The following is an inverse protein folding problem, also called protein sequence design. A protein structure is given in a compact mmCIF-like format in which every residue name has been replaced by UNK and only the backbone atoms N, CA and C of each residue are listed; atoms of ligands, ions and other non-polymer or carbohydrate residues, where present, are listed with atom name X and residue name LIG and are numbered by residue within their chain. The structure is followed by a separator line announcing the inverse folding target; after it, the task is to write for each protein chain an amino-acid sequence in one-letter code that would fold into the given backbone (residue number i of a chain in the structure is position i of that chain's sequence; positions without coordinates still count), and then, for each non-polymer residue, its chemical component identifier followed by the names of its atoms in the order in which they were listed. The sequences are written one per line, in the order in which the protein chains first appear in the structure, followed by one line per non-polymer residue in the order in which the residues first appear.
data_IF_880142327785
#
_entry.id   IF_880142327785
#
_cell.length_a   1.000
_cell.length_b   1.000
_cell.length_c   1.000
_cell.angle_alpha   90.00
_cell.angle_beta   90.00
_cell.angle_gamma   90.00
#
_symmetry.space_group_name_H-M   'P 1'
#
loop_
_entity.id
_entity.type
_entity.pdbx_description
1 polymer ?
#
# COMPACT_ATOMS: atom_id res chain seq x y z
N UNK A 1 -16.50 -3.24 -9.01
CA UNK A 1 -15.83 -2.36 -9.28
C UNK A 1 -15.63 -1.48 -8.57
N UNK A 2 -14.44 -1.68 -8.01
CA UNK A 2 -13.74 -0.78 -6.72
C UNK A 2 -13.53 0.55 -6.91
N UNK A 3 -13.71 1.49 -6.55
CA UNK A 3 -13.55 3.11 -7.08
C UNK A 3 -13.05 3.87 -5.35
N UNK A 4 -11.57 3.70 -5.52
CA UNK A 4 -10.61 5.27 -4.44
C UNK A 4 -10.31 6.19 -4.84
N UNK A 5 -10.35 7.47 -4.32
CA UNK A 5 -10.16 8.61 -5.08
C UNK A 5 -8.73 8.20 -5.23
N UNK A 6 -7.66 8.02 -4.29
CA UNK A 6 -5.99 8.11 -4.14
C UNK A 6 -5.40 6.82 -4.95
N UNK A 7 -6.28 5.70 -4.76
CA UNK A 7 -5.25 4.47 -5.26
C UNK A 7 -5.61 4.49 -6.58
N UNK A 8 -6.82 4.86 -7.31
CA UNK A 8 -6.87 4.79 -8.95
C UNK A 8 -6.67 6.43 -9.64
N UNK A 9 -6.20 7.15 -9.12
CA UNK A 9 -5.50 8.14 -9.57
C UNK A 9 -4.03 7.92 -9.49
N UNK A 10 -3.62 7.24 -8.60
CA UNK A 10 -2.42 7.20 -8.58
C UNK A 10 -1.82 5.96 -10.23
N UNK A 11 -2.82 5.20 -9.99
CA UNK A 11 -2.85 4.12 -10.96
C UNK A 11 -2.74 4.19 -12.39
N UNK A 12 -3.58 5.19 -12.63
CA UNK A 12 -3.93 6.04 -13.81
C UNK A 12 -2.86 7.09 -13.97
N UNK A 13 -2.07 7.84 -13.57
CA UNK A 13 -0.71 8.39 -13.60
C UNK A 13 0.46 7.53 -14.08
N UNK A 14 0.17 6.43 -13.87
CA UNK A 14 1.42 5.27 -14.22
C UNK A 14 1.09 4.91 -15.40
N UNK A 15 1.16 6.22 -16.93
CA UNK A 15 1.03 5.45 -17.86
C UNK A 15 2.31 4.46 -19.28
N UNK A 16 3.46 4.87 -18.46
CA UNK A 16 4.95 4.81 -19.10
C UNK A 16 5.62 3.03 -18.45
N UNK A 17 4.71 2.75 -17.28
CA UNK A 17 5.56 1.75 -16.43
C UNK A 17 4.89 0.61 -17.34
N UNK A 18 6.02 0.04 -17.61
CA UNK A 18 5.86 -1.69 -18.35
C UNK A 18 4.82 -2.32 -17.59
N UNK A 19 4.92 -2.73 -15.92
CA UNK A 19 4.41 -3.19 -15.07
C UNK A 19 4.25 -2.33 -13.94
N UNK A 20 2.78 -2.56 -13.77
CA UNK A 20 2.01 -1.69 -12.51
C UNK A 20 1.84 -2.23 -11.69
N UNK A 21 1.91 -2.74 -10.27
CA UNK A 21 1.79 -3.35 -9.29
C UNK A 21 0.96 -2.30 -8.21
N UNK A 22 0.29 -3.30 -7.17
CA UNK A 22 -0.20 -2.69 -6.16
C UNK A 22 0.06 -3.13 -4.62
N UNK A 23 0.35 -2.54 -3.93
CA UNK A 23 1.36 -3.26 -2.68
C UNK A 23 0.73 -2.36 -1.62
N UNK A 24 1.06 -3.18 -0.21
CA UNK A 24 0.77 -3.04 1.17
C UNK A 24 1.35 -3.51 1.95
N UNK A 25 1.87 -3.61 3.01
CA UNK A 25 2.28 -4.56 3.92
C UNK A 25 1.81 -6.31 4.17
N UNK A 26 0.10 -6.48 3.81
CA UNK A 26 -0.19 -7.66 3.84
C UNK A 26 0.24 -8.33 2.73
N UNK A 27 1.19 -7.74 1.17
CA UNK A 27 1.93 -8.35 -0.03
C UNK A 27 2.74 -8.18 -0.02
N UNK A 28 3.48 -7.29 0.37
CA UNK A 28 4.91 -6.63 0.33
C UNK A 28 5.87 -7.73 0.20
N UNK A 29 5.82 -8.49 0.79
CA UNK A 29 7.34 -9.97 0.33
C UNK A 29 6.62 -10.40 -1.23
N UNK A 30 5.79 -10.52 -1.58
CA UNK A 30 5.26 -11.29 -2.56
C UNK A 30 5.51 -10.50 -3.57
N UNK A 31 5.18 -9.24 -3.40
CA UNK A 31 5.59 -8.01 -4.09
C UNK A 31 7.04 -8.12 -4.73
N UNK A 32 7.89 -7.90 -3.86
CA UNK A 32 8.94 -7.56 -3.58
C UNK A 32 9.42 -9.09 -4.80
N UNK A 33 9.39 -10.20 -4.07
CA UNK A 33 9.58 -11.51 -5.20
C UNK A 33 9.46 -11.41 -6.47
N UNK A 34 8.13 -10.69 -6.52
CA UNK A 34 7.29 -10.93 -7.79
C UNK A 34 8.42 -9.59 -8.65
N UNK A 35 8.85 -8.52 -8.12
CA UNK A 35 9.59 -7.03 -8.81
C UNK A 35 11.19 -8.44 -8.97
N UNK A 36 11.99 -8.71 -8.15
CA UNK A 36 12.93 -9.39 -7.96
C UNK A 36 13.13 -10.46 -9.71
N UNK A 37 11.97 -11.02 -9.84
CA UNK A 37 11.89 -12.05 -10.54
C UNK A 37 11.63 -11.76 -11.93
N UNK A 38 11.08 -10.72 -12.18
CA UNK A 38 10.80 -9.63 -13.43
C UNK A 38 11.96 -8.96 -13.92
N UNK A 39 13.36 -8.30 -12.63
CA UNK A 39 14.49 -8.01 -12.91
C UNK A 39 14.02 -6.36 -13.81
N UNK A 40 13.16 -5.61 -13.17
CA UNK A 40 13.46 -4.50 -14.24
C UNK A 40 14.56 -3.75 -13.72
N UNK A 41 14.85 -2.96 -15.13
CA UNK A 41 16.14 -2.24 -15.09
C UNK A 41 16.18 -0.79 -13.83
N UNK A 42 14.64 -0.02 -13.50
CA UNK A 42 14.32 0.74 -12.62
C UNK A 42 12.87 0.78 -11.86
N UNK A 43 12.65 0.80 -10.96
CA UNK A 43 11.15 0.64 -9.77
C UNK A 43 11.28 1.87 -8.98
N UNK A 44 10.34 2.13 -9.39
CA UNK A 44 9.56 3.34 -8.68
C UNK A 44 7.99 2.96 -7.84
N UNK A 45 8.34 3.37 -6.58
CA UNK A 45 7.63 3.40 -5.59
C UNK A 45 6.59 4.26 -5.44
N UNK A 46 5.55 4.72 -5.37
CA UNK A 46 4.54 5.70 -5.39
C UNK A 46 3.20 5.70 -4.30
N UNK A 47 3.70 6.45 -3.58
CA UNK A 47 3.05 6.63 -2.15
C UNK A 47 1.50 7.39 -2.86
N UNK A 48 0.22 6.94 -2.38
CA UNK A 48 -1.04 7.94 -3.02
C UNK A 48 -1.52 8.40 -1.55
N UNK A 49 -1.23 8.30 -0.27
CA UNK A 49 -2.39 9.03 0.32
C UNK A 49 -1.04 9.82 1.32
N UNK A 50 -1.80 10.43 2.10
CA UNK A 50 -0.90 11.78 2.49
C UNK A 50 0.34 11.02 3.84
N UNK A 51 1.25 11.67 4.06
CA UNK A 51 2.53 11.02 4.67
C UNK A 51 2.05 9.93 5.53
N UNK A 52 2.89 9.32 5.77
CA UNK A 52 2.99 8.45 6.96
C UNK A 52 2.59 6.72 6.30
N UNK A 53 1.53 6.28 6.04
CA UNK A 53 1.40 5.01 6.14
C UNK A 53 2.45 4.29 4.73
N UNK A 54 1.82 4.93 3.66
CA UNK A 54 2.05 5.04 2.04
C UNK A 54 3.69 4.99 2.38
N UNK A 55 3.91 5.65 2.92
CA UNK A 55 5.63 6.28 2.74
C UNK A 55 6.26 4.92 3.51
N UNK A 56 5.57 4.41 4.89
CA UNK A 56 6.60 3.69 5.53
C UNK A 56 6.48 2.14 5.19
N UNK A 57 5.29 1.99 3.96
CA UNK A 57 4.80 1.01 3.31
C UNK A 57 5.94 0.50 2.03
N UNK A 58 6.48 1.89 1.86
CA UNK A 58 7.30 2.25 0.53
C UNK A 58 8.39 1.74 1.07
N UNK A 59 9.13 2.85 2.02
CA UNK A 59 10.44 2.14 2.76
C UNK A 59 10.86 0.68 3.03
N UNK A 60 9.93 0.01 3.52
CA UNK A 60 9.49 -1.60 3.85
C UNK A 60 10.11 -1.85 2.49
N UNK A 61 9.62 -1.94 1.47
CA UNK A 61 9.39 -2.54 0.07
C UNK A 61 10.72 -2.23 -0.14
N UNK A 62 11.39 -1.02 -0.39
CA UNK A 62 12.89 -0.29 -1.16
C UNK A 62 13.88 -0.79 -0.36
N UNK A 63 13.50 -1.05 1.08
CA UNK A 63 14.73 -2.05 1.92
C UNK A 63 14.89 -3.51 1.36
N UNK A 64 13.64 -3.96 1.10
CA UNK A 64 14.05 -5.45 0.81
C UNK A 64 14.08 -5.66 -0.57
N UNK A 65 13.54 -4.52 -1.23
CA UNK A 65 14.26 -4.50 -3.13
C UNK A 65 16.10 -4.37 -2.64
N UNK A 66 16.62 -3.68 -1.51
CA UNK A 66 17.63 -3.19 -1.82
C UNK A 66 18.37 -4.60 -1.04
N UNK A 67 18.12 -5.39 -0.69
CA UNK A 67 18.49 -6.66 0.15
C UNK A 67 18.94 -6.18 1.34
N UNK A 68 18.23 -5.32 1.98
CA UNK A 68 18.49 -4.84 3.31
C UNK A 68 17.56 -5.32 4.18
N UNK A 69 17.77 -5.41 5.33
CA UNK A 69 16.39 -5.60 6.65
C UNK A 69 16.14 -4.35 7.17
N UNK A 70 14.22 -4.07 6.88
CA UNK A 70 14.26 -3.32 7.40
C UNK A 70 13.62 -2.93 8.97
N UNK A 71 13.81 -1.62 9.33
CA UNK A 71 13.20 -1.56 11.03
C UNK A 71 11.89 -1.80 10.83
N UNK A 72 11.17 -2.91 11.13
CA UNK A 72 10.05 -3.25 10.40
C UNK A 72 9.20 -2.80 11.62
N UNK A 73 9.47 -2.61 13.03
CA UNK A 73 8.80 -1.94 14.19
C UNK A 73 8.42 -0.83 13.87
N UNK A 74 9.55 -0.01 13.52
CA UNK A 74 9.59 1.53 13.57
C UNK A 74 8.59 1.66 12.51
N UNK A 75 8.57 1.39 11.26
CA UNK A 75 7.80 1.55 10.47
C UNK A 75 6.30 1.01 10.14
N UNK A 76 5.99 0.10 11.38
CA UNK A 76 4.99 -0.78 11.55
C UNK A 76 3.74 0.97 12.49
N UNK A 77 4.66 0.97 13.24
CA UNK A 77 4.32 1.87 14.31
C UNK A 77 4.37 3.30 13.53
N UNK A 78 5.14 3.70 13.00
CA UNK A 78 4.83 5.39 11.98
C UNK A 78 3.49 5.16 11.44
N UNK A 79 2.80 4.26 10.51
CA UNK A 79 2.26 3.52 9.99
C UNK A 79 1.00 4.08 11.07
N UNK A 80 1.01 2.97 11.72
CA UNK A 80 -0.40 3.12 12.98
C UNK A 80 -0.53 4.75 13.42
N UNK A 81 0.42 5.75 14.06
CA UNK A 81 0.23 6.78 14.24
C UNK A 81 -0.17 7.95 13.58
N UNK A 82 0.29 7.34 12.11
CA UNK A 82 -0.55 8.39 11.30
C UNK A 82 -1.81 7.99 10.80
N UNK A 83 -2.31 6.67 10.45
CA UNK A 83 -3.68 6.08 10.18
C UNK A 83 -4.88 6.58 11.85
N UNK A 84 -3.77 6.07 13.03
CA UNK A 84 -4.82 6.86 14.13
C UNK A 84 -4.87 8.41 14.23
N UNK A 85 -3.63 8.96 14.09
CA UNK A 85 -3.88 10.96 13.77
C UNK A 85 -4.68 11.12 12.99
N UNK A 86 -5.16 10.40 11.87
CA UNK A 86 -6.46 10.80 10.61
C UNK A 86 -7.36 10.31 11.02
N UNK A 87 -7.58 9.06 11.86
CA UNK A 87 -8.49 9.00 12.33
C UNK A 87 -9.42 10.20 13.74
N UNK A 88 -8.89 10.35 14.19
CA UNK A 88 -8.58 11.28 15.62
C UNK A 88 -9.09 12.59 14.88
N UNK A 89 -8.29 13.07 13.81
CA UNK A 89 -8.95 14.14 13.24
C UNK A 89 -10.00 14.28 12.42
N UNK A 90 -10.04 13.13 11.94
CA UNK A 90 -11.54 13.08 11.15
C UNK A 90 -12.80 13.02 12.39
N UNK A 91 -12.51 12.69 13.35
CA UNK A 91 -13.37 12.65 14.54
C UNK A 91 -13.52 13.79 15.05
N UNK A 92 -12.99 14.80 15.55
CA UNK A 92 -12.89 16.08 16.18
C UNK A 92 -13.37 17.07 14.68
N UNK A 93 -13.26 17.15 13.33
CA UNK A 93 -14.01 17.55 12.69
C UNK A 93 -15.51 17.02 12.30
N UNK A 94 -15.76 15.98 13.62
CA UNK A 94 -17.15 15.33 13.00
C UNK A 94 -17.86 14.60 11.22
N UNK A 95 -16.31 14.19 11.31
CA UNK A 95 -16.43 13.52 9.63
C UNK A 95 -16.64 12.25 9.78
N UNK A 96 -16.27 11.71 11.00
CA UNK A 96 -16.85 10.22 11.35
C UNK A 96 -17.80 10.24 12.86
N UNK A 97 -18.02 9.17 13.20
CA UNK A 97 -18.90 8.88 14.85
C UNK A 97 -17.55 7.84 15.68
N UNK A 98 -18.11 7.80 16.68
CA UNK A 98 -17.48 7.01 17.61
C UNK A 98 -17.03 5.59 17.25
N UNK A 99 -18.39 5.27 16.91
CA UNK A 99 -18.90 3.47 16.22
C UNK A 99 -17.75 3.87 14.96
N UNK A 100 -17.56 4.35 14.53
CA UNK A 100 -16.60 4.78 12.95
C UNK A 100 -15.27 5.05 13.01
N UNK A 101 -14.91 5.40 14.18
CA UNK A 101 -13.90 5.29 14.32
C UNK A 101 -12.79 4.33 15.15
N UNK A 102 -13.71 3.34 16.25
CA UNK A 102 -13.50 2.12 16.37
C UNK A 102 -13.30 1.24 15.31
N UNK A 103 -14.15 1.18 14.00
CA UNK A 103 -14.08 0.54 12.98
C UNK A 103 -12.87 0.51 11.97
N UNK A 104 -12.66 1.91 11.88
CA UNK A 104 -10.94 2.38 11.29
C UNK A 104 -9.85 1.98 12.45
N UNK A 105 -10.35 2.03 13.72
CA UNK A 105 -8.86 1.35 14.43
C UNK A 105 -8.69 -0.22 14.28
N UNK A 106 -9.71 -0.92 13.78
CA UNK A 106 -9.56 -2.34 13.87
C UNK A 106 -9.01 -2.35 12.26
N UNK A 107 -9.52 -1.55 11.33
CA UNK A 107 -8.70 -1.75 9.71
C UNK A 107 -7.45 -1.51 9.93
N UNK A 108 -6.77 -0.08 10.87
CA UNK A 108 -5.33 0.00 10.92
C UNK A 108 -4.68 -1.53 11.35
N UNK A 109 -5.16 -2.10 12.30
CA UNK A 109 -4.06 -3.50 12.95
C UNK A 109 -4.09 -4.42 11.78
N UNK A 110 -5.49 -4.69 11.01
CA UNK A 110 -5.21 -5.64 9.67
C UNK A 110 -4.54 -4.98 8.77
N UNK A 111 -4.40 -3.71 8.45
CA UNK A 111 -3.40 -3.55 7.77
C UNK A 111 -1.86 -3.10 7.99
N UNK A 112 -1.65 -3.56 9.34
CA UNK A 112 0.03 -3.61 10.04
C UNK A 112 0.14 -5.82 9.43
N UNK A 113 -0.45 -5.86 9.39
CA UNK A 113 -0.13 -7.65 9.07
C UNK A 113 0.70 -7.85 8.09
N UNK A 114 1.84 -8.08 8.57
CA UNK A 114 3.06 -8.50 7.61
C UNK A 114 3.03 -9.85 6.68
N UNK A 115 2.79 -9.48 5.35
CA UNK A 115 3.17 -10.76 4.50
C UNK A 115 2.19 -11.49 5.01
N UNK A 116 0.72 -11.42 5.05
CA UNK A 116 -0.31 -12.16 5.77
C UNK A 116 -0.83 -13.30 4.14
N UNK A 117 -0.68 -12.48 2.85
CA UNK A 117 -0.78 -12.94 1.45
C UNK A 117 0.26 -12.79 0.88
N UNK A 118 0.26 -14.22 0.14
CA UNK A 118 1.66 -14.64 -0.36
C UNK A 118 1.28 -14.50 -2.08
N UNK A 119 0.68 -13.24 -2.80
CA UNK A 119 0.33 -12.76 -3.81
C UNK A 119 0.79 -11.75 -3.94
N UNK A 120 1.41 -11.60 -5.32
CA UNK A 120 1.20 -10.09 -5.50
C UNK A 120 -0.07 -9.74 -6.62
N UNK A 121 0.05 -8.23 -5.83
CA UNK A 121 -1.31 -7.29 -6.90
C UNK A 121 -0.89 -6.92 -8.37
N UNK A 122 -1.20 -7.44 -9.65
CA UNK A 122 -0.47 -7.24 -10.66
C UNK A 122 -1.71 -6.63 -11.09
N UNK A 123 -1.55 -4.71 -12.15
CA UNK A 123 -2.63 -4.23 -12.89
C UNK A 123 -2.31 -4.47 -14.23
N UNK A 124 -3.63 -4.84 -14.82
CA UNK A 124 -3.75 -5.03 -16.52
C UNK A 124 -4.34 -3.82 -16.65
N UNK A 125 -4.12 -3.14 -17.72
CA UNK A 125 -5.27 -2.48 -18.86
C UNK A 125 -5.82 -3.17 -19.81
N UNK A 126 -7.77 -3.28 -19.46
CA UNK A 126 -8.04 -4.10 -20.31
C UNK A 126 -9.55 -3.47 -20.52
N UNK A 127 -9.41 -2.75 -22.13
CA UNK A 127 -10.64 -2.21 -22.60
C UNK A 127 -10.54 -0.81 -21.47
N UNK A 128 -9.98 0.05 -21.62
CA UNK A 128 -10.00 1.28 -20.58
C UNK A 128 -10.01 1.37 -19.17
N UNK A 129 -10.13 0.18 -18.75
CA UNK A 129 -10.13 -0.31 -17.35
C UNK A 129 -9.11 -0.87 -16.67
N UNK A 130 -8.48 -0.39 -15.52
CA UNK A 130 -7.61 -1.19 -14.30
C UNK A 130 -8.18 -2.42 -14.04
N UNK A 131 -7.47 -3.68 -14.10
CA UNK A 131 -7.92 -4.66 -13.75
C UNK A 131 -6.49 -5.27 -12.80
N UNK A 132 -7.08 -5.75 -11.78
CA UNK A 132 -6.01 -6.41 -10.75
C UNK A 132 -6.26 -7.70 -10.37
N UNK A 133 -5.22 -8.74 -10.92
CA UNK A 133 -5.28 -9.61 -11.00
C UNK A 133 -3.75 -10.16 -9.75
N UNK A 134 -4.04 -11.05 -9.19
CA UNK A 134 -3.15 -11.85 -8.21
C UNK A 134 -1.81 -12.87 -9.17
N UNK A 135 -0.82 -12.77 -8.47
CA UNK A 135 0.75 -13.54 -9.53
C UNK A 135 1.10 -13.96 -7.92
N UNK A 136 1.61 -14.85 -8.13
CA UNK A 136 2.02 -15.91 -7.14
C UNK A 136 4.08 -16.57 -7.47
#
# INVERSE_FOLDING_TARGET
IQRTGAGTQGLVRCVKAETLLASSFVCAGATVRYIKQQSPARVTLVSTGPDGEDQACAEYIAALLRNKRPDTARLLDHAHDAGQQRIDYALSKGLITEAQRDEFAADLDCCRALDRFDFAMVVQRRGGLLVIETAH
#
